data_IF_615601352046
#
_entry.id   IF_615601352046
#
_cell.length_a   1.000
_cell.length_b   1.000
_cell.length_c   1.000
_cell.angle_alpha   90.00
_cell.angle_beta   90.00
_cell.angle_gamma   90.00
#
_symmetry.space_group_name_H-M   'P 1'
#
loop_
_entity.id
_entity.type
_entity.pdbx_description
1 polymer ?
#
# COMPACT_ATOMS: atom_id res chain seq x y z
N UNK A 1 5.48 -25.98 5.39
CA UNK A 1 5.70 -25.31 4.37
C UNK A 1 4.12 -25.39 3.90
N UNK A 2 3.76 -24.85 3.02
CA UNK A 2 2.32 -24.76 2.85
C UNK A 2 1.80 -25.73 1.25
N UNK A 3 1.45 -26.61 1.02
CA UNK A 3 1.40 -27.14 -0.70
C UNK A 3 0.64 -26.29 -1.65
N UNK A 4 1.23 -25.74 -2.54
CA UNK A 4 1.02 -24.40 -3.30
C UNK A 4 -0.31 -25.60 -4.53
N UNK A 5 0.14 -26.71 -4.54
CA UNK A 5 -0.55 -27.17 -6.01
C UNK A 5 -1.78 -27.35 -4.92
N UNK A 6 -1.87 -28.19 -3.52
CA UNK A 6 -3.10 -28.48 -3.56
C UNK A 6 -3.79 -27.44 -3.54
N UNK A 7 -3.33 -26.26 -2.76
CA UNK A 7 -4.60 -24.88 -2.61
C UNK A 7 -5.04 -24.66 -3.76
N UNK A 8 -4.39 -24.17 -4.99
CA UNK A 8 -4.50 -24.33 -6.02
C UNK A 8 -5.58 -24.80 -6.79
N UNK A 9 -5.36 -26.13 -6.69
CA UNK A 9 -6.53 -26.94 -7.31
C UNK A 9 -7.44 -26.72 -6.41
N UNK A 10 -7.47 -26.56 -4.86
CA UNK A 10 -9.15 -26.31 -4.25
C UNK A 10 -9.56 -25.26 -4.36
N UNK A 11 -8.62 -23.87 -4.88
CA UNK A 11 -9.25 -22.71 -5.27
C UNK A 11 -9.77 -22.72 -6.63
N UNK A 12 -9.02 -23.30 -7.50
CA UNK A 12 -10.10 -23.35 -8.86
C UNK A 12 -11.32 -24.04 -8.49
N UNK A 13 -11.39 -25.62 -7.67
CA UNK A 13 -12.48 -25.65 -7.83
C UNK A 13 -13.64 -24.92 -6.82
N UNK A 14 -12.98 -24.43 -6.33
CA UNK A 14 -14.24 -23.34 -5.81
C UNK A 14 -14.66 -21.74 -6.31
N UNK A 15 -13.66 -21.71 -7.36
CA UNK A 15 -13.77 -20.82 -8.40
C UNK A 15 -14.80 -21.21 -9.48
N UNK A 16 -14.63 -22.60 -9.83
CA UNK A 16 -15.35 -23.02 -10.93
C UNK A 16 -17.07 -23.23 -10.16
N UNK A 17 -17.52 -22.96 -8.93
CA UNK A 17 -18.40 -23.01 -8.65
C UNK A 17 -19.04 -21.92 -8.33
N UNK A 18 -18.27 -20.54 -7.92
CA UNK A 18 -18.84 -19.63 -7.15
C UNK A 18 -19.89 -18.84 -8.86
N UNK A 19 -21.08 -17.80 -8.46
CA UNK A 19 -21.89 -17.46 -8.89
C UNK A 19 -22.18 -16.18 -8.62
N UNK A 20 -23.11 -15.38 -9.70
CA UNK A 20 -23.07 -14.03 -8.92
C UNK A 20 -24.35 -13.87 -8.15
N UNK A 21 -24.37 -13.42 -6.89
CA UNK A 21 -24.67 -13.59 -5.99
C UNK A 21 -24.29 -14.29 -4.15
N UNK A 22 -23.09 -14.87 -4.84
CA UNK A 22 -22.21 -15.76 -3.76
C UNK A 22 -21.19 -14.75 -3.19
N UNK A 23 -21.10 -14.00 -1.85
CA UNK A 23 -20.77 -13.05 -1.07
C UNK A 23 -19.49 -13.29 -0.49
N UNK A 24 -19.20 -15.38 -0.09
CA UNK A 24 -18.06 -15.22 0.88
C UNK A 24 -17.38 -16.89 0.31
N UNK A 25 -15.88 -17.06 0.12
CA UNK A 25 -15.55 -18.32 0.42
C UNK A 25 -14.28 -18.70 1.13
N UNK A 26 -14.34 -19.93 1.18
CA UNK A 26 -12.75 -20.23 2.11
C UNK A 26 -12.46 -21.06 1.65
N UNK A 27 -10.73 -20.80 1.24
CA UNK A 27 -10.04 -22.15 0.67
C UNK A 27 -8.77 -22.50 1.66
N UNK A 28 -8.96 -23.91 1.94
CA UNK A 28 -8.34 -24.33 2.95
C UNK A 28 -7.09 -24.75 2.08
N UNK A 29 -6.04 -24.20 3.19
CA UNK A 29 -4.40 -24.83 2.99
C UNK A 29 -3.65 -26.16 3.50
N UNK A 30 -3.55 -26.52 3.19
CA UNK A 30 -3.12 -28.23 2.91
C UNK A 30 -1.49 -27.97 3.76
N UNK A 31 -1.09 -28.06 4.87
CA UNK A 31 0.59 -28.18 5.27
C UNK A 31 1.02 -29.53 5.29
N UNK A 32 2.71 -29.43 4.16
CA UNK A 32 2.96 -31.00 3.83
C UNK A 32 3.40 -31.93 4.95
N UNK A 33 3.80 -31.42 6.07
CA UNK A 33 3.86 -31.90 7.15
C UNK A 33 3.55 -31.82 8.91
N UNK A 34 2.04 -31.64 8.70
CA UNK A 34 1.44 -31.10 9.84
C UNK A 34 0.63 -32.89 10.42
N UNK A 35 0.65 -33.30 11.06
CA UNK A 35 -0.41 -34.33 12.10
C UNK A 35 -1.61 -33.88 11.87
N UNK A 36 -2.68 -35.26 11.56
CA UNK A 36 -4.03 -35.09 11.84
C UNK A 36 -4.44 -33.84 13.22
N UNK A 37 -5.13 -32.70 12.49
CA UNK A 37 -6.09 -32.28 13.72
C UNK A 37 -5.32 -31.15 13.62
N UNK A 38 -4.42 -30.16 13.34
CA UNK A 38 -3.97 -28.75 12.77
C UNK A 38 -3.89 -28.39 11.38
N UNK A 39 -4.38 -28.77 10.12
CA UNK A 39 -3.99 -29.30 9.29
C UNK A 39 -4.35 -28.10 8.30
N UNK A 40 -4.67 -27.11 8.43
CA UNK A 40 -5.19 -26.10 7.64
C UNK A 40 -5.44 -24.67 8.50
N UNK A 41 -4.68 -23.63 7.54
CA UNK A 41 -5.68 -22.64 7.88
C UNK A 41 -6.48 -21.38 6.87
N UNK A 42 -7.93 -22.27 7.31
CA UNK A 42 -8.13 -21.56 5.76
C UNK A 42 -8.31 -20.11 5.96
N UNK A 43 -7.80 -19.94 4.61
CA UNK A 43 -7.82 -18.28 3.80
C UNK A 43 -9.64 -18.02 3.32
N UNK A 44 -9.95 -16.66 4.27
CA UNK A 44 -11.65 -16.71 4.12
C UNK A 44 -11.82 -15.38 3.14
N UNK A 45 -12.12 -15.19 1.64
CA UNK A 45 -12.55 -14.46 0.80
C UNK A 45 -13.86 -13.50 0.91
N UNK A 46 -13.96 -12.50 0.90
CA UNK A 46 -15.84 -12.06 0.51
C UNK A 46 -15.65 -11.96 -1.16
N UNK A 47 -16.58 -11.91 -1.86
CA UNK A 47 -16.54 -11.79 -3.67
C UNK A 47 -17.72 -10.86 -3.73
N UNK A 48 -17.17 -10.04 -4.00
CA UNK A 48 -18.99 -9.38 -5.11
C UNK A 48 -18.71 -9.63 -6.65
N UNK A 49 -19.13 -10.50 -7.39
CA UNK A 49 -18.95 -11.05 -8.80
C UNK A 49 -20.09 -10.10 -9.55
N UNK A 50 -19.44 -9.36 -10.58
CA UNK A 50 -20.02 -8.66 -11.40
C UNK A 50 -20.23 -9.45 -12.75
N UNK A 51 -21.18 -10.36 -13.25
CA UNK A 51 -20.73 -10.07 -15.00
C UNK A 51 -20.19 -9.19 -15.56
N UNK A 52 -19.57 -10.21 -16.68
CA UNK A 52 -18.86 -9.36 -17.83
C UNK A 52 -17.78 -8.70 -17.34
N UNK A 53 -17.31 -8.16 -16.05
CA UNK A 53 -16.79 -6.99 -15.16
C UNK A 53 -15.50 -7.54 -15.78
N UNK A 54 -14.43 -6.45 -15.96
CA UNK A 54 -13.03 -7.13 -16.51
C UNK A 54 -11.76 -6.45 -15.51
N UNK A 55 -12.61 -5.91 -14.76
CA UNK A 55 -12.01 -5.05 -13.71
C UNK A 55 -11.86 -5.61 -12.51
N UNK A 56 -10.62 -5.97 -11.47
CA UNK A 56 -11.15 -6.64 -10.04
C UNK A 56 -10.26 -5.52 -9.22
N UNK A 57 -10.95 -5.31 -7.52
CA UNK A 57 -10.36 -4.14 -6.56
C UNK A 57 -10.46 -5.31 -5.70
N UNK A 58 -8.85 -5.56 -5.26
CA UNK A 58 -8.55 -6.68 -4.22
C UNK A 58 -8.24 -6.00 -3.17
N UNK A 59 -8.92 -5.53 -2.00
CA UNK A 59 -9.45 -4.96 -0.67
C UNK A 59 -8.43 -5.65 0.83
N UNK A 60 -7.27 -5.15 1.22
CA UNK A 60 -6.37 -5.89 2.39
C UNK A 60 -6.90 -4.88 3.48
N UNK A 61 -7.27 -5.65 4.54
CA UNK A 61 -7.58 -4.70 6.09
C UNK A 61 -6.44 -4.20 6.08
N UNK A 62 -6.39 -3.07 7.49
CA UNK A 62 -5.21 -2.92 8.84
C UNK A 62 -5.57 -4.05 9.89
N UNK A 63 -5.65 -3.24 10.75
CA UNK A 63 -5.82 -3.37 12.13
C UNK A 63 -7.07 -4.07 12.05
N UNK A 64 -6.98 -5.31 12.77
CA UNK A 64 -8.48 -5.84 13.74
C UNK A 64 -8.72 -6.02 14.99
N UNK A 65 -10.13 -5.63 15.36
CA UNK A 65 -10.28 -5.99 16.57
C UNK A 65 -9.53 -7.01 16.69
N UNK A 66 -8.53 -7.76 17.99
CA UNK A 66 -8.40 -9.22 18.54
C UNK A 66 -9.44 -10.13 19.14
N UNK A 67 -10.69 -9.62 19.58
CA UNK A 67 -11.58 -10.42 19.75
C UNK A 67 -12.46 -10.94 18.89
N UNK A 68 -12.51 -9.86 17.63
CA UNK A 68 -13.44 -10.60 16.34
C UNK A 68 -12.39 -11.15 15.72
N UNK A 69 -11.29 -11.22 15.57
CA UNK A 69 -10.23 -11.78 14.13
C UNK A 69 -10.39 -13.12 13.80
N UNK A 70 -11.07 -13.87 14.94
CA UNK A 70 -11.34 -15.17 14.94
C UNK A 70 -12.47 -15.88 13.29
N UNK A 71 -13.20 -14.26 13.25
CA UNK A 71 -14.49 -14.75 12.32
C UNK A 71 -13.94 -14.11 11.20
N UNK A 72 -12.71 -13.75 10.88
CA UNK A 72 -11.66 -12.91 9.86
C UNK A 72 -12.72 -11.54 9.59
N UNK A 73 -11.26 -10.42 9.53
CA UNK A 73 -11.65 -9.27 9.33
C UNK A 73 -11.51 -8.80 7.73
N UNK A 74 -12.24 -8.28 7.12
CA UNK A 74 -12.33 -7.62 6.06
C UNK A 74 -12.85 -6.15 6.21
N UNK A 75 -12.43 -5.47 4.79
CA UNK A 75 -13.19 -4.13 4.55
C UNK A 75 -14.12 -4.10 3.66
N UNK A 76 -15.06 -3.81 4.24
CA UNK A 76 -16.15 -3.15 3.30
C UNK A 76 -16.14 -3.15 1.67
N UNK A 77 -17.02 -3.78 0.71
CA UNK A 77 -17.34 -3.57 -0.25
C UNK A 77 -17.45 -1.39 -0.79
N UNK A 78 -17.08 -1.48 -1.98
CA UNK A 78 -16.97 -0.07 -2.00
C UNK A 78 -17.97 0.25 -3.01
N UNK A 79 -19.48 0.87 -2.72
CA UNK A 79 -20.72 1.11 -3.43
C UNK A 79 -20.29 2.09 -4.67
N UNK A 80 -19.50 2.43 -4.83
CA UNK A 80 -19.21 3.66 -6.10
C UNK A 80 -18.40 2.83 -6.72
N UNK A 81 -18.20 1.63 -6.61
CA UNK A 81 -17.13 0.33 -7.51
C UNK A 81 -18.27 -0.74 -7.75
N UNK A 82 -19.50 -0.41 -7.93
CA UNK A 82 -20.34 -1.60 -8.52
C UNK A 82 -20.16 -2.37 -9.75
N UNK A 83 -19.73 -1.50 -10.44
CA UNK A 83 -19.29 -2.15 -11.65
C UNK A 83 -18.06 -2.86 -12.34
N UNK A 84 -16.97 -3.27 -11.33
CA UNK A 84 -16.36 -3.64 -11.06
C UNK A 84 -16.18 -5.52 -9.84
N UNK A 85 -15.47 -6.26 -10.25
CA UNK A 85 -15.41 -7.36 -9.55
C UNK A 85 -14.69 -7.06 -8.16
N UNK A 86 -15.44 -7.03 -6.75
CA UNK A 86 -14.57 -6.60 -5.76
C UNK A 86 -14.45 -8.02 -4.66
N UNK A 87 -13.02 -7.92 -4.38
CA UNK A 87 -12.31 -9.32 -3.82
C UNK A 87 -12.01 -8.45 -2.30
N UNK A 88 -12.37 -9.18 -1.10
CA UNK A 88 -11.80 -8.80 0.25
C UNK A 88 -11.34 -10.22 1.07
N UNK A 89 -10.35 -9.65 1.50
CA UNK A 89 -9.31 -11.04 2.25
C UNK A 89 -9.28 -10.91 3.73
N UNK A 90 -9.52 -11.87 4.65
CA UNK A 90 -9.16 -11.81 5.31
C UNK A 90 -7.62 -12.10 6.13
N UNK A 91 -6.61 -11.77 6.76
CA UNK A 91 -5.27 -12.14 6.95
C UNK A 91 -5.10 -13.40 7.73
N UNK A 92 -4.95 -14.14 7.05
CA UNK A 92 -4.32 -16.01 7.65
C UNK A 92 -3.71 -15.91 8.88
N UNK A 93 -2.73 -15.02 8.73
CA UNK A 93 -1.66 -14.89 9.94
C UNK A 93 -2.75 -13.96 11.36
N UNK A 94 -3.63 -13.68 11.22
CA UNK A 94 -4.74 -13.13 12.38
C UNK A 94 -5.79 -14.18 13.38
N UNK A 95 -5.60 -15.69 12.38
CA UNK A 95 -5.49 -17.04 13.13
C UNK A 95 -4.37 -17.52 14.21
N UNK A 96 -3.46 -16.71 14.26
CA UNK A 96 -2.78 -17.48 15.15
C UNK A 96 -3.07 -17.08 16.46
N UNK A 97 -3.11 -18.21 17.52
CA UNK A 97 -3.29 -17.50 18.93
C UNK A 97 -1.88 -16.16 19.20
N UNK A 98 -2.75 -15.55 20.22
CA UNK A 98 -1.79 -14.12 20.83
C UNK A 98 -2.58 -12.59 20.53
N UNK A 99 -2.22 -11.93 21.44
CA UNK A 99 -2.71 -10.67 21.68
C UNK A 99 -2.06 -9.91 20.62
N UNK A 100 -2.27 -9.82 19.44
CA UNK A 100 -2.34 -8.47 18.57
C UNK A 100 -3.25 -8.65 17.32
N UNK A 101 -3.18 -6.95 16.96
CA UNK A 101 -4.31 -6.71 16.29
C UNK A 101 -3.70 -6.69 14.41
N UNK A 102 -2.55 -6.76 14.01
CA UNK A 102 -2.08 -6.83 13.08
C UNK A 102 -1.14 -7.61 12.72
N UNK A 103 -1.07 -8.23 11.22
CA UNK A 103 -0.09 -8.97 10.58
C UNK A 103 0.53 -8.77 9.28
N UNK A 104 0.00 -7.55 8.72
CA UNK A 104 0.56 -6.99 7.43
C UNK A 104 0.37 -7.83 6.37
N UNK A 105 -0.63 -9.05 6.54
CA UNK A 105 -0.50 -10.37 5.13
C UNK A 105 1.04 -10.98 5.31
N UNK A 106 1.59 -10.50 6.10
CA UNK A 106 3.56 -10.97 5.68
C UNK A 106 3.62 -12.01 6.58
N UNK A 107 2.75 -13.21 6.82
CA UNK A 107 2.75 -13.99 6.81
C UNK A 107 2.68 -14.60 8.75
N UNK A 108 3.47 -16.35 9.26
CA UNK A 108 4.35 -16.71 9.93
C UNK A 108 5.13 -17.62 9.87
N UNK A 109 5.72 -17.97 10.80
CA UNK A 109 7.16 -19.07 10.97
C UNK A 109 6.43 -20.19 9.98
N UNK A 110 4.98 -20.77 9.90
CA UNK A 110 4.59 -21.93 9.32
C UNK A 110 4.15 -21.55 7.85
N UNK A 111 3.64 -20.41 7.59
CA UNK A 111 2.99 -19.73 6.18
C UNK A 111 3.37 -18.53 5.43
N UNK A 112 3.31 -18.80 4.45
CA UNK A 112 4.00 -17.64 3.43
C UNK A 112 2.78 -17.24 2.97
N UNK A 113 1.51 -16.22 3.82
CA UNK A 113 0.88 -15.46 3.43
C UNK A 113 1.38 -14.71 2.46
N UNK A 114 2.28 -13.35 1.72
CA UNK A 114 2.36 -13.16 0.63
C UNK A 114 2.24 -14.01 -0.50
N UNK A 115 3.22 -15.23 -0.57
CA UNK A 115 3.18 -15.91 -2.13
C UNK A 115 1.60 -16.20 -2.11
N UNK A 116 1.26 -16.75 -1.21
CA UNK A 116 0.28 -17.59 -1.10
C UNK A 116 -1.02 -16.69 -1.76
N UNK A 117 -1.34 -15.65 -1.32
CA UNK A 117 -2.45 -14.58 -1.89
C UNK A 117 -1.62 -13.84 -3.06
N UNK A 118 -0.47 -13.88 -3.43
CA UNK A 118 -0.60 -13.45 -5.21
C UNK A 118 -1.11 -14.93 -5.73
N UNK A 119 -0.43 -16.10 -5.23
CA UNK A 119 -1.22 -16.93 -6.24
C UNK A 119 -2.50 -17.17 -6.48
N UNK A 120 -3.20 -16.90 -5.30
CA UNK A 120 -4.66 -16.87 -5.34
C UNK A 120 -5.24 -15.93 -6.22
N UNK A 121 -4.50 -14.47 -6.13
CA UNK A 121 -5.01 -13.36 -7.07
C UNK A 121 -4.96 -13.62 -8.42
N UNK A 122 -3.48 -14.16 -8.63
CA UNK A 122 -3.35 -14.54 -10.28
C UNK A 122 -4.32 -15.39 -10.77
N UNK A 123 -4.81 -16.41 -10.25
CA UNK A 123 -5.64 -17.41 -10.33
C UNK A 123 -7.10 -17.10 -10.76
N UNK A 124 -7.45 -16.07 -9.31
CA UNK A 124 -9.06 -15.39 -9.63
C UNK A 124 -8.92 -14.74 -11.13
N UNK A 125 -7.84 -13.71 -11.33
CA UNK A 125 -8.13 -13.00 -12.39
C UNK A 125 -7.65 -13.95 -13.77
N UNK A 126 -7.21 -14.73 -13.59
CA UNK A 126 -7.15 -15.56 -14.51
C UNK A 126 -9.09 -16.33 -14.75
N UNK A 127 -9.37 -16.90 -13.89
CA UNK A 127 -10.68 -17.38 -14.18
C UNK A 127 -11.63 -16.33 -14.08
N UNK A 128 -11.59 -15.02 -14.10
CA UNK A 128 -12.55 -14.06 -14.43
C UNK A 128 -12.80 -13.35 -15.35
N UNK A 129 -11.80 -13.77 -16.10
CA UNK A 129 -10.87 -12.94 -17.23
C UNK A 129 -10.49 -11.08 -16.73
N UNK A 130 -9.96 -11.27 -15.86
CA UNK A 130 -9.12 -9.74 -15.25
C UNK A 130 -8.49 -9.32 -16.15
N UNK A 131 -8.79 -8.35 -17.01
CA UNK A 131 -7.81 -7.22 -17.58
C UNK A 131 -6.57 -6.15 -16.84
N UNK A 132 -7.53 -5.67 -15.59
CA UNK A 132 -6.79 -5.00 -15.14
C UNK A 132 -7.35 -5.50 -12.87
N UNK A 133 -5.83 -5.79 -12.48
CA UNK A 133 -6.39 -5.57 -10.85
C UNK A 133 -5.78 -4.56 -10.17
N UNK A 134 -6.37 -3.64 -9.12
CA UNK A 134 -6.29 -3.16 -8.61
C UNK A 134 -5.93 -3.80 -6.96
N UNK A 135 -4.97 -3.16 -6.39
CA UNK A 135 -5.12 -3.49 -4.91
C UNK A 135 -5.05 -2.76 -3.95
N UNK A 136 -6.05 -2.30 -3.07
CA UNK A 136 -6.43 -1.34 -2.28
C UNK A 136 -5.87 -1.46 -0.61
N UNK A 137 -5.53 -0.93 0.21
CA UNK A 137 -5.29 -0.90 1.61
C UNK A 137 -5.11 0.03 2.26
N UNK A 138 -5.25 0.63 3.48
CA UNK A 138 -5.08 1.64 4.24
C UNK A 138 -3.83 0.70 5.20
N UNK A 139 -3.26 1.70 5.96
CA UNK A 139 -2.04 0.87 7.04
C UNK A 139 -1.52 0.12 6.91
N UNK A 140 -1.83 -1.02 7.30
CA UNK A 140 -1.13 -2.80 7.16
C UNK A 140 -1.95 -3.08 6.22
N UNK A 141 -2.83 -2.71 5.53
CA UNK A 141 -3.02 -3.44 4.29
C UNK A 141 -3.18 -2.66 3.15
N UNK A 142 -2.40 -1.12 3.65
CA UNK A 142 -1.64 -0.58 2.39
C UNK A 142 -0.13 -1.02 2.39
N UNK A 143 0.64 -1.58 3.07
CA UNK A 143 1.40 -2.64 3.20
C UNK A 143 1.70 -3.73 2.12
N UNK A 144 0.32 -4.00 2.19
CA UNK A 144 -0.14 -5.64 1.71
C UNK A 144 -0.38 -5.41 0.59
N UNK A 145 -1.02 -4.16 0.31
CA UNK A 145 -1.27 -3.73 -1.12
C UNK A 145 0.07 -3.38 -2.15
N UNK A 146 0.55 -2.64 -1.36
CA UNK A 146 2.13 -2.38 -1.86
C UNK A 146 2.67 -3.52 -2.72
N UNK A 147 3.32 -4.58 -1.60
CA UNK A 147 3.73 -6.27 -1.52
C UNK A 147 3.03 -6.62 -2.77
N UNK A 148 1.73 -7.11 -3.17
CA UNK A 148 0.86 -7.98 -3.87
C UNK A 148 0.87 -7.27 -5.06
N UNK A 149 0.61 -5.77 -5.23
CA UNK A 149 0.72 -5.41 -6.51
C UNK A 149 2.45 -5.34 -7.56
N UNK A 150 3.17 -5.22 -6.23
CA UNK A 150 4.82 -5.29 -7.03
C UNK A 150 4.91 -6.68 -7.85
N UNK A 151 4.47 -7.93 -6.89
CA UNK A 151 4.19 -9.64 -6.89
C UNK A 151 3.66 -9.04 -8.27
N UNK A 152 2.50 -8.41 -9.38
CA UNK A 152 1.72 -8.91 -9.98
C UNK A 152 1.92 -7.29 -10.87
N UNK A 153 2.73 -7.64 -11.62
CA UNK A 153 3.29 -6.38 -12.30
C UNK A 153 1.80 -5.91 -13.76
N UNK A 154 2.01 -4.75 -13.70
CA UNK A 154 1.09 -4.55 -14.84
C UNK A 154 -0.44 -4.20 -13.58
N UNK A 155 -0.22 -4.42 -12.65
CA UNK A 155 -1.25 -3.48 -11.77
C UNK A 155 -1.04 -1.97 -11.25
N UNK A 156 -2.08 -1.81 -10.21
CA UNK A 156 -2.12 -0.79 -9.56
C UNK A 156 -2.48 -0.42 -8.21
N UNK A 157 -1.63 -0.34 -7.29
CA UNK A 157 -1.85 -0.27 -5.82
C UNK A 157 -2.66 1.09 -5.61
N UNK A 158 -3.69 1.15 -4.78
CA UNK A 158 -4.02 2.49 -4.61
C UNK A 158 -4.28 2.22 -2.88
N UNK A 159 -3.21 3.25 -2.19
CA UNK A 159 -2.47 2.73 -0.57
C UNK A 159 -2.97 3.86 -0.03
N UNK A 160 -3.69 4.08 1.25
CA UNK A 160 -3.69 5.61 2.03
C UNK A 160 -3.10 4.95 3.42
N UNK A 161 -1.70 6.08 3.72
CA UNK A 161 -0.99 6.08 4.79
C UNK A 161 -0.41 4.70 5.10
N UNK A 162 0.03 4.28 4.21
CA UNK A 162 0.83 2.97 4.58
C UNK A 162 1.62 2.66 5.43
N UNK A 163 1.76 2.04 6.19
CA UNK A 163 3.12 1.17 5.88
C UNK A 163 3.91 0.80 4.87
N UNK A 164 5.51 1.02 5.55
CA UNK A 164 5.64 0.54 3.68
C UNK A 164 7.16 -0.44 4.54
N UNK A 165 7.06 -0.47 5.76
CA UNK A 165 8.46 -0.91 6.48
C UNK A 165 8.29 -1.82 7.93
N UNK A 166 7.62 -3.09 8.56
CA UNK A 166 6.77 -3.52 9.36
C UNK A 166 7.65 -2.83 10.61
N UNK A 167 8.84 -2.80 10.94
CA UNK A 167 10.15 -2.77 11.78
C UNK A 167 9.80 -1.14 12.36
N UNK A 168 9.99 -0.35 11.35
CA UNK A 168 9.30 1.04 11.96
C UNK A 168 7.91 1.78 12.14
N UNK A 169 7.13 0.85 12.43
CA UNK A 169 6.04 0.84 12.61
C UNK A 169 6.03 0.90 14.02
N UNK A 170 4.74 1.13 15.09
CA UNK A 170 4.72 1.07 16.38
C UNK A 170 5.33 -0.54 17.15
N UNK A 171 6.18 -0.02 17.98
CA UNK A 171 7.28 -1.05 18.27
C UNK A 171 6.26 -2.16 19.11
N UNK A 172 5.27 -1.74 19.99
CA UNK A 172 4.36 -2.67 20.75
C UNK A 172 4.10 -4.04 19.67
N UNK A 173 3.25 -3.06 18.72
CA UNK A 173 2.26 -4.02 17.88
C UNK A 173 3.53 -4.97 16.97
N UNK A 174 4.51 -4.65 16.61
CA UNK A 174 5.68 -5.43 15.70
C UNK A 174 6.10 -6.70 16.65
N UNK A 175 5.93 -5.94 17.81
CA UNK A 175 6.72 -7.03 19.09
C UNK A 175 5.36 -8.10 19.63
N UNK A 176 4.27 -7.43 19.13
CA UNK A 176 3.12 -8.47 19.74
C UNK A 176 3.23 -9.26 18.15
N UNK A 177 3.27 -9.10 17.11
CA UNK A 177 3.27 -10.13 16.45
C UNK A 177 4.25 -10.76 15.87
N UNK A 178 5.47 -10.57 15.99
CA UNK A 178 7.04 -11.10 16.45
C UNK A 178 6.66 -12.26 17.30
N UNK A 179 5.90 -11.73 18.62
CA UNK A 179 6.30 -12.62 19.62
C UNK A 179 5.11 -13.83 19.06
N UNK A 180 3.88 -13.56 18.64
CA UNK A 180 3.13 -15.07 18.70
C UNK A 180 3.01 -15.57 17.01
N UNK A 181 3.51 -14.48 15.87
CA UNK A 181 3.74 -15.16 14.73
C UNK A 181 4.99 -16.01 14.37
N UNK A 182 6.04 -15.30 15.44
CA UNK A 182 7.78 -16.00 14.96
C UNK A 182 8.18 -15.58 16.24
N UNK A 183 7.75 -17.00 17.10
CA UNK A 183 8.81 -17.28 18.60
C UNK A 183 9.81 -16.96 19.00
N UNK A 184 10.48 -17.90 17.55
CA UNK A 184 11.38 -18.40 17.18
C UNK A 184 12.80 -17.07 16.97
N UNK A 185 12.05 -15.46 16.79
CA UNK A 185 13.14 -14.58 16.58
C UNK A 185 13.52 -13.94 17.56
N UNK A 186 15.29 -13.43 17.76
CA UNK A 186 15.63 -12.72 18.84
C UNK A 186 14.85 -11.54 18.86
N UNK A 187 14.67 -10.65 17.85
CA UNK A 187 14.41 -9.39 17.53
C UNK A 187 13.29 -9.01 16.80
N UNK A 188 12.53 -8.22 17.23
CA UNK A 188 11.76 -7.34 15.78
C UNK A 188 12.67 -7.23 14.52
N UNK A 189 14.02 -6.54 14.30
CA UNK A 189 14.97 -6.62 13.52
C UNK A 189 14.93 -7.74 12.45
N UNK A 190 14.72 -9.11 12.93
CA UNK A 190 15.04 -10.14 12.52
C UNK A 190 13.82 -10.37 11.68
N UNK A 191 12.83 -9.94 11.59
CA UNK A 191 11.26 -10.12 10.51
C UNK A 191 12.18 -9.78 9.10
N UNK A 192 12.81 -8.67 9.45
CA UNK A 192 13.33 -8.20 7.38
C UNK A 192 13.95 -9.51 6.70
N UNK A 193 14.22 -10.53 7.49
CA UNK A 193 14.83 -11.95 6.84
C UNK A 193 13.80 -12.79 7.00
N UNK A 194 12.92 -12.86 7.32
CA UNK A 194 11.63 -14.07 7.25
C UNK A 194 10.42 -13.60 7.01
N UNK A 195 10.23 -12.64 6.71
CA UNK A 195 9.02 -11.95 5.61
C UNK A 195 9.60 -10.76 4.74
N UNK A 196 8.52 -10.53 3.44
CA UNK A 196 8.48 -9.76 3.03
C UNK A 196 8.11 -8.21 3.70
N UNK A 197 9.02 -7.75 4.84
CA UNK A 197 8.68 -6.64 5.98
C UNK A 197 8.91 -5.44 5.38
N UNK A 198 9.91 -4.49 4.44
CA UNK A 198 10.18 -3.95 3.74
C UNK A 198 9.97 -3.34 2.01
N UNK A 199 8.50 -3.19 2.40
CA UNK A 199 8.47 -2.42 0.43
C UNK A 199 9.29 -0.81 0.26
N UNK A 200 10.03 -0.34 0.70
CA UNK A 200 11.24 0.66 0.67
C UNK A 200 12.45 -0.10 -0.10
N UNK A 201 13.05 -1.59 0.14
CA UNK A 201 14.04 -2.37 -0.72
C UNK A 201 13.31 -2.82 -1.98
N UNK A 202 12.01 -3.27 -1.79
CA UNK A 202 11.28 -4.44 -2.53
C UNK A 202 10.82 -3.21 -3.75
N UNK A 203 10.47 -2.12 -3.50
CA UNK A 203 10.02 -1.01 -4.63
C UNK A 203 11.69 -0.39 -5.26
N UNK A 204 12.85 -0.07 -4.37
CA UNK A 204 13.91 0.55 -4.51
C UNK A 204 15.04 -0.70 -5.43
N UNK A 205 14.63 -1.88 -5.81
CA UNK A 205 15.32 -2.96 -6.27
C UNK A 205 14.26 -2.86 -7.82
N UNK A 206 13.48 -1.89 -8.34
CA UNK A 206 12.29 -1.26 -8.81
C UNK A 206 11.07 -2.65 -9.55
N UNK A 207 10.38 -1.64 -10.28
CA UNK A 207 8.79 -1.93 -9.94
C UNK A 207 8.03 -1.63 -11.80
N UNK A 208 7.15 -2.59 -11.63
CA UNK A 208 6.34 -2.29 -12.95
C UNK A 208 4.90 -2.27 -12.53
N UNK A 209 4.25 -1.91 -11.56
CA UNK A 209 2.87 -1.65 -11.18
C UNK A 209 2.96 0.01 -11.26
N UNK A 210 1.76 0.47 -10.92
CA UNK A 210 1.23 1.79 -10.87
C UNK A 210 1.39 1.82 -9.53
N UNK A 211 1.53 3.01 -8.80
CA UNK A 211 1.04 3.07 -7.55
C UNK A 211 0.40 4.94 -7.20
N UNK A 212 -0.33 4.65 -6.50
CA UNK A 212 -1.41 6.27 -5.64
C UNK A 212 -1.00 5.64 -4.36
N UNK A 213 -0.19 6.64 -3.77
CA UNK A 213 0.49 6.80 -2.74
C UNK A 213 -0.55 7.97 -1.95
N UNK A 214 -1.29 7.81 -1.09
CA UNK A 214 -2.44 8.73 -0.29
C UNK A 214 -1.68 8.80 0.65
N UNK A 215 -1.56 10.45 1.13
CA UNK A 215 -0.75 10.34 2.22
C UNK A 215 -1.56 11.37 3.61
N UNK A 216 -2.05 11.38 4.53
CA UNK A 216 -2.79 12.32 5.09
C UNK A 216 -1.85 13.46 5.87
N UNK A 217 -1.75 14.84 5.59
CA UNK A 217 -0.48 15.34 6.43
C UNK A 217 -0.83 15.65 7.85
N UNK A 218 -2.18 15.16 8.44
CA UNK A 218 -2.16 14.96 10.10
C UNK A 218 -1.50 13.93 10.12
N UNK A 219 -1.20 12.98 9.87
CA UNK A 219 0.01 11.69 10.33
C UNK A 219 1.11 12.00 10.01
N UNK A 220 1.86 12.33 11.09
CA UNK A 220 3.37 12.70 11.26
C UNK A 220 3.80 11.50 11.02
N UNK A 221 3.68 10.60 11.84
CA UNK A 221 3.82 8.95 11.92
C UNK A 221 4.31 8.88 10.83
N UNK A 222 3.23 8.44 9.68
CA UNK A 222 3.42 7.78 8.72
C UNK A 222 4.56 8.24 7.50
N UNK A 223 4.05 9.99 7.70
CA UNK A 223 4.57 10.54 6.94
C UNK A 223 5.89 10.64 7.05
N UNK A 224 6.55 10.51 8.16
CA UNK A 224 7.80 10.64 8.22
C UNK A 224 8.85 8.86 8.12
N UNK A 225 8.14 8.20 8.80
CA UNK A 225 8.64 6.31 8.99
C UNK A 225 8.11 5.75 8.41
N UNK A 226 8.08 6.35 6.61
CA UNK A 226 7.23 5.43 5.71
C UNK A 226 7.07 5.77 4.52
N UNK A 227 6.51 7.06 4.53
CA UNK A 227 6.46 7.96 2.93
C UNK A 227 7.46 8.54 2.55
N UNK A 228 8.09 9.48 3.38
CA UNK A 228 10.08 9.77 3.24
C UNK A 228 10.81 8.98 2.49
N UNK A 229 10.58 7.74 3.63
CA UNK A 229 11.71 6.82 3.26
C UNK A 229 11.25 5.66 2.04
N UNK A 230 10.17 5.39 1.53
CA UNK A 230 9.77 5.27 -0.02
C UNK A 230 10.17 5.93 -0.62
N UNK A 231 9.56 7.21 -0.71
CA UNK A 231 10.42 8.21 -2.03
C UNK A 231 11.38 8.68 -2.32
N UNK A 232 12.19 8.40 -1.28
CA UNK A 232 13.62 8.31 -1.10
C UNK A 232 14.28 7.15 -1.93
N UNK A 233 13.70 6.37 -1.47
CA UNK A 233 13.82 4.79 -2.10
C UNK A 233 13.97 4.62 -3.43
N UNK A 234 13.36 4.92 -4.16
CA UNK A 234 12.37 4.84 -5.30
C UNK A 234 13.16 6.50 -6.34
N UNK A 235 13.64 7.55 -5.79
CA UNK A 235 13.96 8.26 -6.30
C UNK A 235 15.06 8.60 -7.42
N UNK A 236 15.52 7.75 -7.39
CA UNK A 236 16.88 7.37 -8.69
C UNK A 236 16.68 6.79 -9.62
N UNK A 237 14.67 5.92 -9.71
CA UNK A 237 14.30 5.01 -10.44
C UNK A 237 13.73 5.72 -11.75
N UNK A 238 13.95 5.14 -13.04
CA UNK A 238 13.25 5.83 -13.72
C UNK A 238 11.36 4.93 -13.50
N UNK A 239 11.31 3.99 -12.83
CA UNK A 239 10.01 3.93 -12.53
C UNK A 239 8.99 4.72 -11.62
N UNK A 240 10.10 5.44 -10.71
CA UNK A 240 9.57 7.08 -9.45
C UNK A 240 8.22 7.43 -10.39
N UNK A 241 8.26 8.09 -11.80
CA UNK A 241 6.91 8.23 -12.23
C UNK A 241 5.82 7.30 -12.48
N UNK A 242 6.17 6.53 -12.08
CA UNK A 242 4.90 5.87 -11.92
C UNK A 242 4.47 5.23 -10.46
N UNK A 243 4.81 6.20 -9.47
CA UNK A 243 4.34 6.59 -8.38
C UNK A 243 3.57 8.25 -7.44
N UNK A 244 2.12 8.36 -8.25
CA UNK A 244 1.43 9.26 -7.75
C UNK A 244 1.28 9.84 -6.20
N UNK A 245 2.14 10.51 -5.42
CA UNK A 245 2.00 10.95 -4.52
C UNK A 245 1.13 11.92 -4.47
N UNK A 246 -0.21 12.08 -3.59
CA UNK A 246 -1.23 12.59 -3.00
C UNK A 246 -1.19 13.09 -1.77
N UNK A 247 -1.01 14.01 -1.13
CA UNK A 247 -1.02 14.71 0.47
C UNK A 247 -1.65 15.84 0.45
N UNK A 248 -2.63 15.59 1.45
CA UNK A 248 -3.52 16.19 2.05
C UNK A 248 -4.22 16.60 3.17
N UNK A 249 -4.28 17.81 4.07
CA UNK A 249 -5.03 17.88 4.85
C UNK A 249 -6.44 17.79 4.96
N UNK A 250 -7.18 16.50 5.49
CA UNK A 250 -8.68 16.25 5.81
C UNK A 250 -9.58 16.92 6.60
N UNK A 251 -9.34 18.15 7.37
CA UNK A 251 -9.61 17.97 8.62
C UNK A 251 -9.04 17.56 9.99
N UNK A 252 -8.79 16.32 9.98
CA UNK A 252 -8.56 14.96 11.02
C UNK A 252 -7.25 15.06 11.18
N UNK A 253 -6.68 15.14 12.50
CA UNK A 253 -5.09 15.05 12.88
C UNK A 253 -5.07 13.59 13.21
N UNK A 254 -3.91 13.39 13.11
CA UNK A 254 -3.25 11.80 13.56
C UNK A 254 -3.99 10.55 12.33
N UNK A 255 -4.00 9.24 12.58
CA UNK A 255 -3.45 8.78 11.30
C UNK A 255 -4.97 7.88 10.61
N UNK A 256 -5.66 8.74 11.34
CA UNK A 256 -7.36 8.70 10.41
C UNK A 256 -7.09 9.09 8.38
N UNK A 257 -7.54 8.09 7.92
CA UNK A 257 -7.63 8.67 6.37
C UNK A 257 -9.75 8.57 5.89
N UNK A 258 -9.93 10.09 5.65
CA UNK A 258 -11.59 9.40 5.63
C UNK A 258 -11.51 9.10 4.21
N UNK A 259 -12.88 8.37 3.89
CA UNK A 259 -13.21 7.69 2.74
C UNK A 259 -12.96 8.42 1.38
N UNK A 260 -13.03 9.80 1.41
CA UNK A 260 -13.71 10.57 0.49
C UNK A 260 -11.99 11.05 -0.24
N UNK A 261 -10.56 11.18 0.54
CA UNK A 261 -9.18 10.73 0.23
C UNK A 261 -8.87 10.07 -0.61
N UNK A 262 -9.67 8.56 -0.78
CA UNK A 262 -9.37 8.13 -1.70
C UNK A 262 -10.58 7.29 -2.56
N UNK A 263 -11.88 7.46 -2.46
CA UNK A 263 -12.78 6.79 -3.18
C UNK A 263 -12.67 7.70 -4.71
N UNK A 264 -12.10 8.70 -5.36
CA UNK A 264 -12.00 9.21 -6.45
C UNK A 264 -10.74 8.54 -7.34
N UNK A 265 -9.72 8.20 -5.90
CA UNK A 265 -8.68 7.15 -6.55
C UNK A 265 -8.55 6.40 -6.99
N UNK A 266 -9.43 5.42 -5.84
CA UNK A 266 -10.24 4.19 -6.76
C UNK A 266 -10.91 4.47 -7.96
N UNK A 267 -12.11 4.93 -7.49
CA UNK A 267 -12.37 4.73 -9.37
C UNK A 267 -11.82 4.98 -10.20
N UNK A 268 -10.91 5.98 -10.03
CA UNK A 268 -10.06 6.87 -11.39
C UNK A 268 -9.19 5.06 -11.59
N UNK A 269 -8.44 4.34 -10.65
CA UNK A 269 -8.19 3.43 -10.98
C UNK A 269 -8.72 1.65 -11.58
N UNK A 270 -9.99 1.96 -11.55
CA UNK A 270 -10.76 1.55 -12.11
C UNK A 270 -11.13 1.93 -13.79
N UNK A 271 -11.54 2.95 -14.04
CA UNK A 271 -12.13 3.39 -15.13
C UNK A 271 -10.90 4.50 -16.11
N UNK A 272 -9.87 4.56 -15.46
CA UNK A 272 -8.61 4.90 -16.33
C UNK A 272 -8.48 4.31 -17.67
N UNK A 273 -8.57 4.97 -18.90
CA UNK A 273 -8.52 3.95 -20.14
C UNK A 273 -7.23 3.14 -19.88
N UNK A 274 -6.02 3.97 -19.77
CA UNK A 274 -4.47 3.00 -19.40
C UNK A 274 -4.48 2.57 -17.96
N UNK A 275 -3.39 1.89 -17.47
CA UNK A 275 -2.89 2.19 -16.43
C UNK A 275 -1.29 2.92 -16.25
N UNK A 276 -1.48 4.54 -16.45
CA UNK A 276 -0.36 5.35 -16.94
C UNK A 276 -0.39 6.15 -15.84
N UNK A 277 0.50 7.54 -15.56
CA UNK A 277 0.10 8.24 -14.58
C UNK A 277 -0.73 8.99 -14.87
N UNK A 278 -0.34 9.73 -16.30
CA UNK A 278 -1.06 10.94 -16.85
C UNK A 278 -2.63 10.42 -16.80
N UNK A 279 -3.19 9.45 -17.69
CA UNK A 279 -4.66 8.83 -17.29
C UNK A 279 -5.22 8.72 -16.00
N UNK A 280 -4.40 8.59 -15.37
CA UNK A 280 -5.33 8.11 -14.08
C UNK A 280 -5.67 9.40 -13.48
N UNK A 281 -4.64 10.54 -13.16
CA UNK A 281 -4.52 11.68 -13.41
C UNK A 281 -5.67 12.50 -13.90
N UNK A 282 -6.17 12.68 -15.15
CA UNK A 282 -6.58 13.02 -15.88
C UNK A 282 -8.27 12.46 -15.60
N UNK A 283 -8.35 11.53 -15.31
CA UNK A 283 -9.76 10.42 -14.78
C UNK A 283 -10.31 10.74 -13.18
N UNK A 284 -9.12 10.97 -12.54
CA UNK A 284 -8.97 11.71 -10.60
C UNK A 284 -9.50 13.04 -10.79
N UNK A 285 -9.14 13.93 -11.91
CA UNK A 285 -9.42 15.27 -12.23
C UNK A 285 -11.02 15.39 -12.71
N UNK A 286 -11.08 14.93 -13.59
CA UNK A 286 -12.59 14.70 -14.10
C UNK A 286 -13.69 14.37 -13.28
N UNK A 287 -13.39 13.50 -12.40
CA UNK A 287 -14.44 13.13 -11.26
C UNK A 287 -14.46 14.36 -10.35
N UNK A 288 -13.63 14.68 -9.90
CA UNK A 288 -13.76 15.90 -8.86
C UNK A 288 -14.44 17.13 -9.52
N UNK A 289 -14.21 17.18 -10.75
CA UNK A 289 -15.28 18.42 -11.50
C UNK A 289 -16.39 18.27 -11.21
N UNK A 290 -17.55 16.77 -11.03
CA UNK A 290 -18.47 16.52 -11.05
C UNK A 290 -19.12 17.18 -10.04
N UNK A 291 -20.35 17.66 -10.21
CA UNK A 291 -21.39 18.58 -8.87
C UNK A 291 -21.66 18.11 -7.79
N UNK A 292 -21.24 18.16 -7.07
CA UNK A 292 -21.75 16.99 -6.18
C UNK A 292 -23.44 16.69 -5.82
N UNK A 293 -23.82 15.92 -5.89
CA UNK A 293 -25.28 15.03 -5.38
C UNK A 293 -25.78 16.46 -4.61
N UNK A 294 -26.99 16.92 -4.28
CA UNK A 294 -27.25 17.35 -3.54
C UNK A 294 -27.33 16.84 -1.79
N UNK A 295 -27.09 17.75 -1.15
CA UNK A 295 -26.56 17.15 0.09
C UNK A 295 -27.47 16.29 1.12
N UNK A 296 -27.77 15.38 1.52
CA UNK A 296 -29.12 15.40 2.82
C UNK A 296 -28.32 15.83 4.03
N UNK A 297 -28.79 16.80 4.53
CA UNK A 297 -28.40 17.37 5.78
C UNK A 297 -28.20 16.16 6.87
N UNK A 298 -26.51 15.95 7.29
CA UNK A 298 -26.51 15.08 8.43
C UNK A 298 -26.46 16.00 9.90
N UNK A 299 -27.89 15.90 10.62
CA UNK A 299 -27.77 16.75 11.73
C UNK A 299 -26.97 15.82 13.03
N UNK A 300 -25.25 16.67 13.62
CA UNK A 300 -24.67 16.48 14.46
C UNK A 300 -24.27 17.50 15.03
N UNK A 301 -23.61 17.77 16.11
CA UNK A 301 -23.47 18.90 17.02
C UNK A 301 -21.70 18.73 16.66
N UNK A 302 -21.09 20.29 16.36
CA UNK A 302 -19.85 20.23 16.06
C UNK A 302 -19.26 20.96 17.42
N UNK A 303 -17.81 20.03 17.44
CA UNK A 303 -17.27 20.63 18.88
C UNK A 303 -16.28 21.40 18.74
N UNK A 304 -16.18 22.20 19.93
CA UNK A 304 -15.76 23.37 19.55
C UNK A 304 -13.95 23.95 18.76
N UNK A 305 -13.70 24.41 18.57
CA UNK A 305 -12.34 24.66 17.74
C UNK A 305 -11.25 25.41 18.86
N UNK A 306 -9.86 24.64 18.79
CA UNK A 306 -8.85 25.48 19.24
C UNK A 306 -8.34 26.59 18.68
N UNK A 307 -7.59 27.47 19.79
CA UNK A 307 -6.96 28.38 18.94
C UNK A 307 -5.41 28.17 18.31
N UNK A 308 -5.29 29.35 17.53
CA UNK A 308 -3.80 29.41 16.77
C UNK A 308 -2.71 29.76 17.99
N UNK A 309 -1.81 28.84 17.97
CA UNK A 309 -0.73 29.25 18.74
C UNK A 309 0.22 29.86 17.85
N UNK A 310 1.19 31.38 18.13
CA UNK A 310 2.02 31.58 17.64
C UNK A 310 3.45 30.28 16.78
N UNK A 311 3.95 30.97 16.06
CA UNK A 311 5.16 30.12 15.28
C UNK A 311 6.24 30.42 15.87
N UNK A 312 6.75 29.28 16.70
CA UNK A 312 7.86 29.19 17.02
C UNK A 312 9.46 29.35 16.10
N UNK A 313 10.45 29.94 17.31
CA UNK A 313 11.47 30.40 16.50
C UNK A 313 12.82 28.97 15.66
N UNK A 314 12.00 28.37 16.35
CA UNK A 314 12.65 26.56 15.64
C UNK A 314 12.13 26.24 14.02
N UNK A 315 11.31 27.00 13.84
CA UNK A 315 10.73 27.14 12.31
C UNK A 315 11.26 27.60 11.56
N UNK A 316 11.68 29.08 11.82
CA UNK A 316 12.78 29.76 11.19
C UNK A 316 14.10 29.02 10.85
N UNK A 317 14.39 28.70 11.83
CA UNK A 317 15.32 28.18 11.85
C UNK A 317 15.87 26.31 10.84
N UNK A 318 14.99 26.08 10.94
CA UNK A 318 14.42 25.13 10.09
C UNK A 318 14.80 24.81 8.75
N UNK A 319 13.83 26.30 8.27
CA UNK A 319 14.07 27.00 6.76
C UNK A 319 15.49 27.61 6.63
N UNK A 320 16.38 28.32 7.37
CA UNK A 320 17.79 28.30 6.92
C UNK A 320 18.51 27.24 6.46
N UNK A 321 18.05 26.08 7.15
CA UNK A 321 18.94 25.17 7.21
C UNK A 321 18.30 24.37 5.71
N UNK A 322 17.19 24.32 4.88
CA UNK A 322 16.54 24.04 3.86
C UNK A 322 17.48 24.59 2.75
N UNK A 323 17.06 25.84 2.74
CA UNK A 323 18.55 26.56 1.75
C UNK A 323 19.56 26.52 1.75
N UNK A 324 19.94 26.60 2.93
CA UNK A 324 21.89 26.16 2.58
C UNK A 324 22.10 24.52 2.00
N UNK A 325 21.22 23.58 2.21
CA UNK A 325 21.26 22.58 1.80
C UNK A 325 21.11 22.13 0.11
N UNK A 326 20.16 22.99 -0.35
CA UNK A 326 19.58 23.38 -1.60
C UNK A 326 20.70 24.07 -2.37
N UNK A 327 21.27 25.18 -1.73
CA UNK A 327 22.71 25.83 -2.72
C UNK A 327 23.66 24.95 -2.56
N UNK A 328 24.07 24.12 -1.53
CA UNK A 328 24.76 23.19 -2.14
C UNK A 328 24.25 22.24 -2.86
N UNK A 329 23.55 21.63 -3.11
CA UNK A 329 22.99 20.89 -4.15
C UNK A 329 22.96 21.39 -5.43
N UNK A 330 22.87 23.16 -5.48
CA UNK A 330 22.74 23.52 -7.03
C UNK A 330 23.96 24.40 -7.75
N UNK A 331 25.41 24.42 -6.51
CA UNK A 331 25.86 25.05 -6.82
C UNK A 331 27.48 24.28 -7.56
N UNK A 332 27.00 22.93 -7.98
CA UNK A 332 28.04 21.76 -8.78
C UNK A 332 28.07 21.84 -9.66
N UNK A 333 27.52 22.51 -10.67
CA UNK A 333 27.14 22.47 -11.84
C UNK A 333 27.46 23.58 -12.29
N UNK A 334 28.14 24.66 -12.67
CA UNK A 334 28.65 25.47 -13.58
C UNK A 334 30.01 26.20 -13.13
N UNK A 335 31.34 25.49 -13.46
CA UNK A 335 32.58 26.59 -13.13
C UNK A 335 33.24 25.73 -14.50
N UNK A 336 33.06 26.14 -15.73
CA UNK A 336 33.78 26.08 -16.66
C UNK A 336 35.08 26.66 -15.95
N UNK A 337 35.96 25.39 -16.59
CA UNK A 337 37.40 25.94 -16.53
C UNK A 337 37.72 26.84 -17.58
N UNK A 338 38.18 28.19 -17.12
CA UNK A 338 38.93 29.15 -17.48
C UNK A 338 39.97 28.79 -18.54
N UNK A 339 40.04 28.58 -20.15
CA UNK A 339 41.02 28.39 -20.84
C UNK A 339 41.83 29.21 -20.87
N UNK A 340 43.50 28.44 -21.45
CA UNK A 340 44.47 29.37 -20.77
C UNK A 340 44.68 30.46 -22.00
N UNK A 341 44.71 31.59 -21.33
CA UNK A 341 45.58 33.02 -22.24
C UNK A 341 46.17 32.18 -23.36
N UNK A 342 45.95 32.72 -24.99
CA UNK A 342 47.02 32.74 -25.69
C UNK A 342 48.11 34.49 -25.20
N UNK A 343 49.96 34.03 -25.33
CA UNK A 343 50.33 35.34 -25.29
C UNK A 343 50.13 36.45 -26.51
N UNK A 344 50.32 37.33 -26.12
CA UNK A 344 50.25 38.29 -27.27
C UNK A 344 51.70 38.70 -27.63
N UNK A 345 51.67 39.02 -28.75
CA UNK A 345 53.01 39.08 -29.42
C UNK A 345 54.45 39.75 -29.34
N UNK A 346 55.99 39.24 -29.23
CA UNK A 346 56.75 40.29 -28.35
C UNK A 346 57.17 41.13 -30.09
N UNK A 347 57.27 42.17 -29.43
CA UNK A 347 58.05 43.44 -30.07
C UNK A 347 59.53 42.98 -30.25
N UNK A 348 60.00 42.95 -31.59
CA UNK A 348 61.58 42.80 -31.57
C UNK A 348 61.78 44.07 -31.67
N UNK A 349 63.22 44.33 -31.00
CA UNK A 349 64.37 45.43 -31.31
C UNK A 349 65.09 45.12 -32.35
N UNK A 350 65.53 46.07 -32.84
CA UNK A 350 66.49 46.19 -34.20
C UNK A 350 68.06 45.71 -33.95
#
# INVERSE_FOLDING_TARGET
>A
MTNMSAFVRSLRRKLATLRPGDNRFNVRTHTLLAPRGLDTVPIAFRVRLVPQATRMVISLHGAADPARRHRGAFNGFNPDLADCIQVAVSDPSLQVPGDFAIAWFAGHRDFDTPALLTRAFAEMAKAWGIERTIFFGTSGGGFAALAQSHAMPGSIAVVGNPQTRITRYHAPLVSAYRTACWPGLASNAALDGVTMADCTALYGAGFRNLVVYIQSLGDRHHRRAHMLPFAAAIAGLTEADRVVFHSEFHGVHGHSLPRDAYADWLRAAVISPTATPADLLDTWHALRQRPAPPAVPRGGPAKAKAKPGQVDAAAQAAGTRLEAWLRHQFTGADAATPAPSLPAPAKEPA
#
